data_IF_513561530591
#
_entry.id   IF_513561530591
#
_cell.length_a   1.000
_cell.length_b   1.000
_cell.length_c   1.000
_cell.angle_alpha   90.00
_cell.angle_beta   90.00
_cell.angle_gamma   90.00
#
_symmetry.space_group_name_H-M   'P 1'
#
loop_
_entity.id
_entity.type
_entity.pdbx_description
1 polymer ?
#
# COMPACT_ATOMS: atom_id res chain seq x y z
N UNK A 1 1.65 -16.69 -13.19
CA UNK A 1 0.21 -16.54 -12.47
C UNK A 1 0.94 -16.35 -11.16
N UNK A 2 0.83 -15.42 -10.62
CA UNK A 2 1.93 -14.81 -9.05
C UNK A 2 1.00 -15.89 -8.04
N UNK A 3 2.03 -16.15 -7.35
CA UNK A 3 1.44 -16.90 -5.74
C UNK A 3 0.40 -15.53 -5.17
N UNK A 4 -0.44 -15.75 -4.44
CA UNK A 4 -1.40 -15.17 -3.25
C UNK A 4 -0.12 -15.05 -2.13
N UNK A 5 0.98 -15.30 -1.74
CA UNK A 5 1.86 -14.78 -1.03
C UNK A 5 2.73 -13.74 -2.07
N UNK A 6 3.11 -13.78 -3.41
CA UNK A 6 3.88 -12.17 -4.41
C UNK A 6 2.53 -11.15 -4.17
N UNK A 7 1.29 -11.57 -4.35
CA UNK A 7 0.08 -10.66 -4.73
C UNK A 7 0.16 -10.09 -3.05
N UNK A 8 -0.01 -9.99 -1.97
CA UNK A 8 0.28 -9.43 -0.87
C UNK A 8 1.33 -8.81 -0.78
N UNK A 9 2.26 -9.58 -1.02
CA UNK A 9 4.11 -8.54 -0.71
C UNK A 9 4.00 -7.34 -1.66
N UNK A 10 3.56 -7.56 -2.84
CA UNK A 10 3.89 -6.73 -3.59
C UNK A 10 2.61 -5.46 -3.15
N UNK A 11 1.54 -5.96 -2.79
CA UNK A 11 0.69 -4.66 -2.48
C UNK A 11 1.24 -4.44 -1.65
N UNK A 12 1.33 -5.37 -0.39
CA UNK A 12 2.31 -4.33 0.77
C UNK A 12 3.06 -3.02 0.54
N UNK A 13 4.35 -3.55 -0.20
CA UNK A 13 5.54 -2.94 -0.49
C UNK A 13 5.54 -2.15 -1.53
N UNK A 14 4.33 -1.94 -2.11
CA UNK A 14 3.59 -0.71 -2.61
C UNK A 14 3.18 0.39 -1.80
N UNK A 15 2.09 0.05 -1.02
CA UNK A 15 1.69 0.99 -0.04
C UNK A 15 2.33 2.01 0.78
N UNK A 16 3.62 0.76 1.24
CA UNK A 16 4.42 1.46 2.24
C UNK A 16 5.11 2.74 2.05
N UNK A 17 5.67 1.87 0.41
CA UNK A 17 6.35 2.85 -0.73
C UNK A 17 5.88 4.08 -0.73
N UNK A 18 4.78 4.03 -0.72
CA UNK A 18 3.81 5.72 -0.91
C UNK A 18 3.90 6.32 0.78
N UNK A 19 3.83 5.44 1.91
CA UNK A 19 3.53 6.40 2.88
C UNK A 19 5.10 7.00 3.08
N UNK A 20 6.11 6.16 2.63
CA UNK A 20 7.50 6.40 2.83
C UNK A 20 8.14 7.74 2.40
N UNK A 21 7.07 8.20 0.74
CA UNK A 21 7.46 9.33 0.11
C UNK A 21 6.79 10.71 0.70
N UNK A 22 6.04 10.15 1.44
CA UNK A 22 5.19 11.67 1.63
C UNK A 22 5.60 11.63 3.39
N UNK A 23 6.40 11.02 4.19
CA UNK A 23 6.61 11.20 5.46
C UNK A 23 7.83 9.92 5.41
N UNK A 24 8.76 10.88 7.06
CA UNK A 24 9.91 10.14 6.97
C UNK A 24 9.16 9.40 7.93
N UNK A 25 10.31 8.27 8.12
CA UNK A 25 9.67 7.37 8.90
C UNK A 25 9.69 7.66 10.50
N UNK A 26 10.82 9.12 11.01
CA UNK A 26 10.97 9.65 12.13
C UNK A 26 9.42 10.03 12.76
N UNK A 27 9.02 11.25 11.35
CA UNK A 27 7.86 11.96 11.48
C UNK A 27 6.72 11.14 11.59
N UNK A 28 6.46 9.87 11.07
CA UNK A 28 5.08 9.37 11.22
C UNK A 28 5.10 8.74 12.95
N UNK A 29 3.85 8.96 13.43
CA UNK A 29 3.74 8.65 14.92
C UNK A 29 3.30 7.09 14.79
N UNK A 30 2.64 6.70 13.91
CA UNK A 30 2.05 5.17 13.57
C UNK A 30 1.75 4.88 11.97
N UNK A 31 1.77 3.55 11.61
CA UNK A 31 0.86 3.55 10.77
C UNK A 31 1.05 1.85 10.21
N UNK A 32 -0.22 1.21 9.44
CA UNK A 32 -0.76 0.20 9.71
C UNK A 32 -1.17 -0.28 8.31
N UNK A 33 -0.81 -1.07 7.86
CA UNK A 33 -1.39 -1.59 6.32
C UNK A 33 -1.23 -3.10 6.35
N UNK A 34 -2.65 -3.34 5.83
CA UNK A 34 -3.20 -4.87 6.04
C UNK A 34 -3.16 -5.18 5.11
N UNK A 35 -2.98 -6.26 4.26
CA UNK A 35 -3.36 -6.45 2.88
C UNK A 35 -3.48 -8.11 3.23
N UNK A 36 -4.82 -8.58 2.72
CA UNK A 36 -5.21 -9.84 2.58
C UNK A 36 -5.84 -9.88 0.66
N UNK A 37 -5.30 -11.57 0.54
CA UNK A 37 -6.19 -12.05 -0.76
C UNK A 37 -6.49 -13.36 -0.67
N UNK A 38 -7.33 -13.26 -0.80
CA UNK A 38 -8.14 -14.39 -0.78
C UNK A 38 -9.20 -14.82 -2.21
N UNK A 39 -9.62 -15.59 -2.26
CA UNK A 39 -10.49 -16.00 -3.81
C UNK A 39 -10.08 -15.46 -4.95
N UNK A 40 -9.10 -14.90 -5.31
CA UNK A 40 -8.93 -13.85 -6.35
C UNK A 40 -9.44 -12.19 -6.16
N UNK A 41 -9.61 -11.62 -4.79
CA UNK A 41 -10.67 -10.50 -4.15
C UNK A 41 -8.73 -9.90 -3.57
N UNK A 42 -8.65 -9.20 -3.79
CA UNK A 42 -7.63 -8.01 -3.10
C UNK A 42 -8.49 -7.70 -1.83
N UNK A 43 -8.23 -7.48 -0.82
CA UNK A 43 -8.35 -6.60 0.13
C UNK A 43 -7.13 -5.66 0.72
N UNK A 44 -7.40 -4.44 0.83
CA UNK A 44 -6.20 -3.51 1.26
C UNK A 44 -6.57 -2.14 2.42
N UNK A 45 -6.32 -2.54 3.61
CA UNK A 45 -6.86 -1.28 4.74
C UNK A 45 -5.25 -0.53 4.88
N UNK A 46 -5.41 0.67 4.29
CA UNK A 46 -4.31 1.23 5.29
C UNK A 46 -5.13 2.44 6.12
N UNK A 47 -3.97 2.32 7.01
CA UNK A 47 -4.23 3.14 8.44
C UNK A 47 -2.32 4.17 8.52
N UNK A 48 -2.64 5.43 8.90
CA UNK A 48 -1.54 6.43 8.79
C UNK A 48 -2.19 7.59 9.73
N UNK A 49 -0.98 7.45 11.10
CA UNK A 49 -0.75 8.53 11.68
C UNK A 49 -0.03 9.53 11.97
N UNK A 50 -0.23 10.28 10.99
CA UNK A 50 0.84 11.76 10.85
C UNK A 50 0.86 12.92 12.11
N UNK A 51 1.72 13.10 12.15
CA UNK A 51 1.57 14.78 13.04
C UNK A 51 0.34 15.61 12.79
N UNK A 52 -0.31 16.79 13.79
CA UNK A 52 -1.07 17.57 13.14
C UNK A 52 -0.77 18.83 11.94
N UNK A 53 0.65 18.79 12.01
CA UNK A 53 1.35 19.92 11.27
C UNK A 53 2.20 19.41 10.11
N UNK A 54 1.42 18.16 9.74
CA UNK A 54 2.14 17.36 8.27
C UNK A 54 1.94 18.34 7.35
N UNK A 55 2.59 18.02 6.65
CA UNK A 55 2.29 18.79 4.75
C UNK A 55 1.57 18.33 4.43
N UNK A 56 1.33 17.02 3.87
CA UNK A 56 -0.13 16.03 3.54
C UNK A 56 -0.72 15.36 4.84
N UNK A 57 -1.96 15.46 4.15
CA UNK A 57 -3.25 14.77 4.97
C UNK A 57 -3.19 13.43 5.03
N UNK A 58 -2.86 12.68 6.10
CA UNK A 58 -3.03 11.26 6.52
C UNK A 58 -4.11 10.58 6.10
N UNK A 59 -5.26 10.96 5.52
CA UNK A 59 -6.04 9.85 4.80
C UNK A 59 -6.04 9.96 3.37
N UNK A 60 -5.43 10.78 2.95
CA UNK A 60 -4.95 11.61 1.39
C UNK A 60 -3.84 10.23 1.63
N UNK A 61 -3.23 10.36 2.07
CA UNK A 61 -1.79 9.78 1.97
C UNK A 61 -2.17 7.81 1.87
N UNK A 62 -3.30 7.74 2.48
CA UNK A 62 -3.85 6.27 3.19
C UNK A 62 -4.53 6.21 1.94
N UNK A 63 -5.60 6.84 1.55
CA UNK A 63 -5.95 6.38 -0.13
C UNK A 63 -5.03 6.11 -1.02
N UNK A 64 -3.98 6.97 -1.47
CA UNK A 64 -3.14 6.71 -2.30
C UNK A 64 -2.45 5.47 -2.10
N UNK A 65 -1.74 5.33 -0.99
CA UNK A 65 -1.42 3.60 -0.93
C UNK A 65 -1.83 2.36 -0.92
N UNK A 66 -3.32 2.69 -0.72
CA UNK A 66 -4.39 1.68 -1.30
C UNK A 66 -4.80 1.54 -2.81
N UNK A 67 -4.37 2.96 -3.54
CA UNK A 67 -4.46 2.35 -5.10
C UNK A 67 -3.42 1.85 -5.40
N UNK A 68 -2.19 2.50 -4.85
CA UNK A 68 -0.71 1.79 -5.09
C UNK A 68 -0.34 0.58 -5.02
N UNK A 69 -1.31 0.08 -4.00
CA UNK A 69 -1.58 -1.34 -3.77
C UNK A 69 -2.20 -1.87 -5.10
N UNK A 70 -2.87 -1.98 -5.04
CA UNK A 70 -3.82 -2.82 -6.24
C UNK A 70 -3.31 -2.16 -7.63
N UNK A 71 -2.82 -0.97 -7.98
CA UNK A 71 -2.10 -0.96 -9.27
C UNK A 71 -0.62 -1.59 -9.63
N UNK A 72 -0.13 -1.65 -8.32
CA UNK A 72 1.27 -2.81 -8.27
C UNK A 72 0.65 -4.09 -8.52
N UNK A 73 -0.39 -4.58 -8.05
CA UNK A 73 -0.89 -5.81 -8.28
C UNK A 73 -1.51 -6.24 -9.46
N UNK A 74 -1.68 -5.20 -10.50
CA UNK A 74 -2.16 -5.37 -11.71
C UNK A 74 -1.30 -4.94 -12.64
N UNK A 75 -0.26 -4.09 -12.44
CA UNK A 75 0.87 -4.86 -13.07
C UNK A 75 2.04 -6.03 -12.56
N UNK A 76 1.99 -6.66 -11.75
CA UNK A 76 2.50 -7.70 -11.44
C UNK A 76 1.65 -9.18 -12.14
N UNK A 77 0.46 -8.96 -12.06
CA UNK A 77 -0.35 -9.52 -12.97
C UNK A 77 -0.08 -9.47 -14.91
N UNK A 78 0.00 -8.27 -15.60
CA UNK A 78 0.08 -8.06 -16.67
C UNK A 78 1.48 -8.59 -16.92
N UNK A 79 2.59 -8.29 -16.13
CA UNK A 79 4.25 -8.72 -16.57
C UNK A 79 4.19 -10.07 -16.35
N UNK A 80 3.19 -11.13 -15.76
CA UNK A 80 3.24 -12.35 -15.95
C UNK A 80 2.53 -13.27 -16.90
N UNK A 81 1.82 -12.75 -17.65
CA UNK A 81 1.26 -13.04 -19.15
C UNK A 81 2.28 -12.48 -20.11
N UNK A 82 3.08 -11.95 -19.99
CA UNK A 82 3.91 -11.47 -21.27
C UNK A 82 5.35 -13.33 -21.43
#
# INVERSE_FOLDING_TARGET
>A
MPTDEEVVQTAAEAAEGVIFAHYKQSELTDFDVTVTFEEGVLDVDVYVNAPDDAETDADEVADEAARAAGEAVDELFAAEDE
#
